data_IF_777627451380
#
_entry.id   IF_777627451380
#
_cell.length_a   1.000
_cell.length_b   1.000
_cell.length_c   1.000
_cell.angle_alpha   90.00
_cell.angle_beta   90.00
_cell.angle_gamma   90.00
#
_symmetry.space_group_name_H-M   'P 1'
#
loop_
_entity.id
_entity.type
_entity.pdbx_description
1 polymer ?
#
# COMPACT_ATOMS: atom_id res chain seq x y z
N UNK A 1 5.39 10.46 52.11
CA UNK A 1 5.03 11.51 52.97
C UNK A 1 4.00 12.72 52.67
N UNK A 2 2.90 12.73 53.50
CA UNK A 2 1.54 13.56 53.77
C UNK A 2 0.54 12.71 53.57
N UNK A 3 -0.03 12.09 54.49
CA UNK A 3 -0.89 12.45 55.42
C UNK A 3 -2.65 12.62 54.94
N UNK A 4 -3.67 12.20 55.11
CA UNK A 4 -5.23 11.88 55.02
C UNK A 4 -5.61 12.03 56.69
N UNK A 5 -6.44 13.19 55.93
CA UNK A 5 -6.89 13.23 57.67
C UNK A 5 -8.51 13.06 57.34
N UNK A 6 -9.18 12.04 58.38
CA UNK A 6 -10.19 11.58 58.58
C UNK A 6 -10.92 12.52 58.79
N UNK A 7 -12.14 12.50 58.92
CA UNK A 7 -13.21 13.26 59.48
C UNK A 7 -14.46 12.56 60.07
N UNK A 8 -13.87 12.25 61.60
CA UNK A 8 -15.38 11.78 62.44
C UNK A 8 -17.00 12.72 62.26
N UNK A 9 -17.98 11.82 62.73
CA UNK A 9 -19.00 12.46 63.00
C UNK A 9 -19.42 12.71 64.15
N UNK A 10 -20.63 14.09 64.06
CA UNK A 10 -21.18 14.15 65.45
C UNK A 10 -22.43 13.48 65.28
N UNK A 11 -22.40 12.78 66.64
CA UNK A 11 -23.28 12.36 67.92
C UNK A 11 -25.10 13.56 67.62
N UNK A 12 -25.92 12.23 68.02
CA UNK A 12 -27.31 12.58 68.76
C UNK A 12 -27.46 13.16 69.79
N UNK A 13 -28.34 13.97 70.02
CA UNK A 13 -29.14 14.51 71.30
C UNK A 13 -30.27 13.63 71.52
N UNK A 14 -30.35 12.89 72.32
CA UNK A 14 -31.24 12.23 73.38
C UNK A 14 -32.66 13.04 73.83
N UNK A 15 -33.37 12.11 73.79
CA UNK A 15 -34.62 12.12 74.25
C UNK A 15 -34.97 12.81 75.36
N UNK A 16 -36.04 13.55 75.17
CA UNK A 16 -36.60 13.73 76.91
C UNK A 16 -38.02 13.75 76.99
N UNK A 17 -38.91 13.37 78.12
CA UNK A 17 -40.19 12.71 78.24
C UNK A 17 -41.18 13.61 78.69
N UNK A 18 -42.41 12.78 78.28
CA UNK A 18 -43.80 13.32 78.91
C UNK A 18 -44.28 14.00 80.05
N UNK A 19 -44.73 14.91 80.22
CA UNK A 19 -45.47 15.16 81.78
C UNK A 19 -46.64 14.44 81.73
N UNK A 20 -47.40 13.85 82.98
CA UNK A 20 -48.25 13.39 83.78
C UNK A 20 -49.46 14.35 83.36
N UNK A 21 -50.45 13.41 83.05
CA UNK A 21 -52.07 14.25 82.98
C UNK A 21 -52.77 14.57 84.61
N UNK A 22 -53.90 15.00 84.65
CA UNK A 22 -54.66 14.60 85.83
C UNK A 22 -56.12 13.76 85.64
N UNK A 23 -56.10 13.04 86.63
CA UNK A 23 -57.70 12.31 86.92
C UNK A 23 -58.67 13.26 86.63
N UNK A 24 -59.93 13.06 86.46
CA UNK A 24 -61.04 12.99 86.75
C UNK A 24 -61.95 12.47 87.00
N UNK A 25 -62.97 11.82 87.60
CA UNK A 25 -63.95 10.83 88.09
C UNK A 25 -65.01 10.62 87.11
N UNK A 26 -65.49 9.63 87.30
CA UNK A 26 -66.63 8.47 86.88
C UNK A 26 -67.91 9.35 87.12
N UNK A 27 -68.82 9.92 85.93
CA UNK A 27 -70.32 10.08 86.13
C UNK A 27 -71.41 9.10 85.23
N UNK A 28 -72.03 8.23 86.13
CA UNK A 28 -72.88 7.45 84.91
C UNK A 28 -74.01 7.84 84.90
N UNK A 29 -73.81 8.11 83.49
CA UNK A 29 -75.40 8.92 82.95
C UNK A 29 -76.07 7.52 81.89
N UNK A 30 -77.25 7.52 82.14
CA UNK A 30 -78.34 6.58 81.52
C UNK A 30 -78.19 6.68 79.86
N UNK A 31 -78.16 5.31 79.17
CA UNK A 31 -78.34 5.64 77.42
C UNK A 31 -79.31 5.41 77.44
N UNK A 32 -80.40 6.13 76.25
CA UNK A 32 -81.98 5.64 76.05
C UNK A 32 -81.16 4.70 74.44
N UNK A 33 -82.01 3.59 74.50
CA UNK A 33 -81.93 2.29 73.35
C UNK A 33 -82.25 3.24 72.22
N UNK A 34 -82.38 4.30 71.18
CA UNK A 34 -82.73 4.61 70.45
C UNK A 34 -81.58 5.17 68.95
N UNK A 35 -80.39 5.32 69.49
CA UNK A 35 -79.36 5.73 68.71
C UNK A 35 -78.78 4.18 68.67
N UNK A 36 -78.77 3.18 69.40
CA UNK A 36 -78.06 2.00 68.65
C UNK A 36 -78.19 1.49 67.07
N UNK A 37 -79.84 1.38 66.99
CA UNK A 37 -79.88 0.82 65.49
C UNK A 37 -79.58 1.96 64.70
N UNK A 38 -79.42 3.05 64.73
CA UNK A 38 -78.72 4.47 63.91
C UNK A 38 -77.09 3.91 63.73
N UNK A 39 -76.65 3.30 64.53
CA UNK A 39 -74.83 3.37 64.64
C UNK A 39 -74.54 2.09 63.80
N UNK A 40 -76.13 1.09 64.29
CA UNK A 40 -75.70 -0.11 63.59
C UNK A 40 -76.27 0.02 61.94
N UNK A 41 -76.46 0.83 61.36
CA UNK A 41 -76.93 1.13 60.06
C UNK A 41 -75.71 1.88 59.34
N UNK A 42 -75.24 2.85 60.04
CA UNK A 42 -74.08 3.96 59.13
C UNK A 42 -72.81 2.96 59.45
N UNK A 43 -72.79 1.75 60.25
CA UNK A 43 -71.45 0.81 60.41
C UNK A 43 -71.55 -0.32 59.14
N UNK A 44 -72.90 -0.34 59.20
CA UNK A 44 -73.23 -1.36 57.70
C UNK A 44 -72.59 -0.91 56.63
N UNK A 45 -73.36 0.80 56.38
CA UNK A 45 -73.38 1.49 55.32
C UNK A 45 -71.65 1.96 54.97
N UNK A 46 -71.13 1.92 55.92
CA UNK A 46 -69.56 2.05 55.80
C UNK A 46 -68.92 1.06 55.43
N UNK A 47 -69.44 -0.47 55.85
CA UNK A 47 -68.82 -1.72 55.59
C UNK A 47 -68.90 -1.70 53.99
N UNK A 48 -70.43 -1.48 53.95
CA UNK A 48 -70.69 -1.94 52.32
C UNK A 48 -70.21 -0.71 51.09
N UNK A 49 -70.02 -0.04 51.95
CA UNK A 49 -69.17 1.47 51.08
C UNK A 49 -67.48 1.02 50.76
N UNK A 50 -66.92 0.60 51.88
CA UNK A 50 -65.57 -0.15 52.14
C UNK A 50 -65.40 -1.46 51.13
N UNK A 51 -66.50 -2.58 51.02
CA UNK A 51 -66.47 -3.31 50.40
C UNK A 51 -66.66 -3.11 48.95
N UNK A 52 -67.52 -1.80 48.65
CA UNK A 52 -67.55 -1.48 47.15
C UNK A 52 -66.50 -0.69 46.70
N UNK A 53 -65.82 0.31 47.40
CA UNK A 53 -64.86 0.95 47.19
C UNK A 53 -63.06 -0.29 46.86
N UNK A 54 -63.04 -1.47 47.63
CA UNK A 54 -62.27 -2.18 47.51
C UNK A 54 -62.77 -2.94 46.37
N UNK A 55 -63.93 -3.96 46.25
CA UNK A 55 -64.03 -4.21 44.39
C UNK A 55 -64.19 -3.36 43.60
N UNK A 56 -64.10 -2.13 43.47
CA UNK A 56 -63.70 -1.07 42.46
C UNK A 56 -62.45 -0.98 42.31
N UNK A 57 -61.67 -1.40 43.37
CA UNK A 57 -60.66 -0.94 43.39
C UNK A 57 -59.61 -2.24 42.71
N UNK A 58 -59.99 -3.23 43.23
CA UNK A 58 -59.40 -4.84 42.55
C UNK A 58 -59.93 -4.61 41.05
N UNK A 59 -61.08 -4.55 40.77
CA UNK A 59 -61.62 -4.24 39.35
C UNK A 59 -61.01 -3.68 38.23
N UNK A 60 -60.58 -2.17 38.92
CA UNK A 60 -59.31 -1.06 38.24
C UNK A 60 -58.03 -2.11 38.32
N UNK A 61 -57.73 -2.48 39.39
CA UNK A 61 -55.86 -3.27 39.10
C UNK A 61 -56.29 -4.35 38.38
N UNK A 62 -57.38 -4.90 38.29
CA UNK A 62 -57.22 -5.98 37.32
C UNK A 62 -57.63 -5.44 35.96
N UNK A 63 -58.42 -4.03 35.56
CA UNK A 63 -58.77 -3.93 34.41
C UNK A 63 -56.76 -3.27 33.70
N UNK A 64 -56.39 -2.51 34.66
CA UNK A 64 -55.11 -1.69 34.34
C UNK A 64 -54.33 -3.18 34.61
N UNK A 65 -53.95 -4.41 34.91
CA UNK A 65 -53.39 -5.08 34.62
C UNK A 65 -53.37 -5.79 33.10
N UNK A 66 -54.53 -5.94 32.80
CA UNK A 66 -55.06 -6.73 31.72
C UNK A 66 -54.72 -5.57 30.35
N UNK A 67 -54.84 -4.85 30.98
CA UNK A 67 -54.47 -2.81 29.59
C UNK A 67 -52.80 -3.14 29.99
N UNK A 68 -51.87 -3.57 30.92
CA UNK A 68 -50.64 -3.60 30.85
C UNK A 68 -50.03 -5.13 29.91
N UNK A 69 -51.21 -5.86 30.44
CA UNK A 69 -50.48 -7.36 29.62
C UNK A 69 -50.88 -6.96 27.95
N UNK A 70 -52.02 -6.24 27.69
CA UNK A 70 -52.29 -6.08 26.18
C UNK A 70 -51.55 -5.32 25.60
N UNK A 71 -50.63 -4.37 26.40
CA UNK A 71 -50.21 -3.34 25.88
C UNK A 71 -48.76 -3.93 24.68
N UNK A 72 -49.54 -3.10 23.42
CA UNK A 72 -48.16 -3.57 22.28
C UNK A 72 -47.63 -2.65 21.87
N UNK A 73 -46.45 -2.02 22.30
CA UNK A 73 -45.33 -0.82 21.93
C UNK A 73 -45.49 -0.59 20.68
N UNK A 74 -45.81 0.29 20.29
CA UNK A 74 -45.43 0.71 18.62
C UNK A 74 -44.03 0.83 18.60
N UNK A 75 -43.46 0.24 17.60
CA UNK A 75 -42.04 0.31 17.27
C UNK A 75 -41.79 0.27 15.69
N UNK A 76 -41.07 1.74 15.18
CA UNK A 76 -40.50 1.83 13.88
C UNK A 76 -39.77 0.43 13.71
N UNK A 77 -39.82 0.07 12.47
CA UNK A 77 -39.34 -0.92 12.21
C UNK A 77 -38.40 -0.79 10.57
N UNK A 78 -36.92 -1.44 10.63
CA UNK A 78 -36.21 -1.18 9.11
C UNK A 78 -36.39 -2.52 8.65
N UNK A 79 -36.14 -2.64 7.33
CA UNK A 79 -35.20 -4.34 6.70
C UNK A 79 -33.57 -4.26 6.46
N UNK A 80 -33.08 -5.28 7.45
CA UNK A 80 -31.65 -5.69 7.44
C UNK A 80 -31.06 -5.77 5.81
N UNK A 81 -30.77 -4.84 5.14
CA UNK A 81 -29.91 -4.75 3.62
C UNK A 81 -28.99 -5.88 3.52
N UNK A 82 -28.95 -6.93 2.81
CA UNK A 82 -28.05 -7.52 1.85
C UNK A 82 -27.25 -6.70 1.13
N UNK A 83 -25.97 -6.57 1.72
CA UNK A 83 -24.96 -6.15 0.43
C UNK A 83 -23.77 -7.27 -0.18
N UNK A 84 -24.40 -7.31 -1.49
CA UNK A 84 -23.26 -8.48 -2.27
C UNK A 84 -22.18 -7.93 -2.88
N UNK A 85 -22.50 -6.66 -3.38
CA UNK A 85 -21.42 -5.77 -3.84
C UNK A 85 -19.97 -5.50 -3.40
N UNK A 86 -18.93 -5.08 -3.99
CA UNK A 86 -17.30 -4.96 -3.42
C UNK A 86 -17.60 -3.86 -2.33
N UNK A 87 -16.35 -4.07 -1.45
CA UNK A 87 -16.48 -2.88 -0.30
C UNK A 87 -15.64 -1.72 -0.98
N UNK A 88 -16.66 -0.62 -1.04
CA UNK A 88 -15.39 0.54 -1.82
C UNK A 88 -15.04 1.44 -0.92
N UNK A 89 -13.77 1.67 -0.63
CA UNK A 89 -12.61 2.06 0.01
C UNK A 89 -11.91 3.32 -0.26
N UNK A 90 -12.09 4.29 -0.42
CA UNK A 90 -11.66 5.50 -1.10
C UNK A 90 -10.71 6.46 -0.31
N UNK A 91 -9.59 6.71 -0.57
CA UNK A 91 -8.11 7.03 -0.19
C UNK A 91 -7.27 8.39 -0.60
N UNK A 92 -6.64 8.76 -0.21
CA UNK A 92 -6.10 9.86 -1.04
C UNK A 92 -4.62 9.71 -1.45
N UNK A 93 -4.67 9.91 -2.97
CA UNK A 93 -3.22 9.24 -3.43
C UNK A 93 -2.88 10.25 -4.07
N UNK A 94 -1.27 9.86 -4.24
CA UNK A 94 -0.28 10.69 -5.19
C UNK A 94 -0.31 10.16 -6.13
N UNK A 95 0.09 10.90 -7.79
CA UNK A 95 0.04 10.22 -9.20
C UNK A 95 1.65 10.13 -8.92
N UNK A 96 2.64 9.10 -9.31
CA UNK A 96 3.82 9.17 -9.57
C UNK A 96 4.23 9.11 -10.70
N UNK A 97 5.47 9.27 -12.02
CA UNK A 97 5.52 8.64 -12.68
C UNK A 97 5.84 6.83 -12.56
N UNK A 98 5.43 6.27 -13.65
CA UNK A 98 6.02 4.64 -13.63
C UNK A 98 7.61 4.83 -13.42
N UNK A 99 8.18 5.26 -14.39
CA UNK A 99 9.75 5.08 -14.23
C UNK A 99 10.43 6.62 -14.48
N UNK A 100 11.52 6.70 -13.69
CA UNK A 100 11.68 8.31 -13.71
C UNK A 100 13.53 7.80 -13.48
N UNK A 101 13.86 9.11 -14.48
CA UNK A 101 15.52 8.73 -14.73
C UNK A 101 15.66 9.83 -14.57
N UNK A 102 17.23 10.08 -13.63
CA UNK A 102 17.53 11.37 -13.47
C UNK A 102 18.86 11.04 -14.41
N UNK A 103 19.05 11.59 -15.42
CA UNK A 103 20.49 11.99 -16.61
C UNK A 103 21.42 12.85 -16.15
N UNK A 104 22.64 11.94 -15.66
CA UNK A 104 23.95 12.97 -15.23
C UNK A 104 24.94 12.65 -16.51
N UNK A 105 25.72 13.49 -16.77
CA UNK A 105 27.11 13.50 -17.42
C UNK A 105 27.95 12.63 -16.41
N UNK A 106 28.45 11.68 -17.72
CA UNK A 106 29.36 10.96 -17.49
C UNK A 106 30.99 10.90 -18.14
N UNK A 107 30.91 12.14 -18.93
CA UNK A 107 32.35 12.62 -19.85
C UNK A 107 32.17 14.34 -18.71
N UNK A 108 33.23 14.17 -18.77
CA UNK A 108 33.97 16.02 -18.51
C UNK A 108 33.98 16.76 -19.91
N UNK A 109 33.22 17.84 -20.02
CA UNK A 109 33.07 18.77 -21.05
C UNK A 109 32.08 19.81 -21.19
N UNK A 110 32.26 20.53 -22.87
CA UNK A 110 31.14 21.45 -22.41
C UNK A 110 29.75 20.71 -23.52
N UNK A 111 28.87 21.27 -23.18
CA UNK A 111 27.60 20.74 -24.04
C UNK A 111 27.95 21.91 -25.27
N UNK A 112 28.15 20.98 -26.14
CA UNK A 112 28.44 21.06 -27.69
C UNK A 112 26.85 21.46 -28.63
N UNK A 113 26.36 20.36 -28.36
CA UNK A 113 24.08 20.46 -29.12
C UNK A 113 23.65 19.84 -28.34
N UNK A 114 22.39 20.47 -28.26
CA UNK A 114 21.23 20.41 -27.06
C UNK A 114 19.76 19.65 -28.45
N UNK A 115 19.54 18.78 -28.28
CA UNK A 115 18.30 18.53 -29.26
C UNK A 115 16.78 18.50 -28.71
N UNK A 116 16.41 18.39 -27.43
CA UNK A 116 15.68 18.08 -26.68
C UNK A 116 15.13 19.62 -25.38
N UNK A 117 14.20 19.59 -25.50
CA UNK A 117 13.42 20.75 -23.99
C UNK A 117 13.11 20.33 -23.47
N UNK A 118 12.55 20.79 -22.28
CA UNK A 118 11.63 20.55 -21.37
C UNK A 118 9.99 20.42 -22.04
N UNK A 119 9.32 19.63 -21.43
CA UNK A 119 8.17 19.25 -22.15
C UNK A 119 8.50 17.86 -23.59
N UNK A 120 9.76 18.12 -24.65
CA UNK A 120 10.21 17.47 -25.49
C UNK A 120 9.40 15.46 -25.15
N UNK A 121 8.85 15.16 -25.88
CA UNK A 121 8.86 13.74 -26.05
C UNK A 121 9.80 12.70 -26.35
N UNK A 122 10.50 11.79 -26.16
CA UNK A 122 11.40 11.63 -26.19
C UNK A 122 11.39 9.79 -26.58
N UNK A 123 12.06 9.23 -27.36
CA UNK A 123 12.17 7.82 -27.32
C UNK A 123 13.90 7.01 -27.09
N UNK A 124 13.19 6.06 -26.67
CA UNK A 124 14.49 5.03 -25.81
C UNK A 124 15.68 5.31 -27.36
N UNK A 125 16.74 5.59 -26.72
CA UNK A 125 18.10 5.60 -27.86
C UNK A 125 18.01 6.89 -28.16
N UNK A 126 16.95 8.04 -28.34
CA UNK A 126 17.36 9.63 -28.97
C UNK A 126 18.36 10.29 -27.95
N UNK A 127 19.22 10.92 -29.05
CA UNK A 127 20.26 11.69 -28.78
C UNK A 127 19.70 13.25 -27.64
N UNK A 128 20.10 13.22 -26.38
CA UNK A 128 19.79 14.64 -25.83
C UNK A 128 20.38 15.53 -25.77
N UNK A 129 21.57 15.48 -25.37
CA UNK A 129 22.92 16.14 -25.90
C UNK A 129 24.26 15.90 -26.15
N UNK A 130 25.07 16.31 -26.91
CA UNK A 130 26.58 16.27 -27.06
C UNK A 130 27.39 17.06 -26.32
N UNK A 131 28.04 16.32 -25.60
CA UNK A 131 29.12 16.74 -24.70
C UNK A 131 30.42 16.75 -25.84
N UNK A 132 31.51 17.88 -25.50
CA UNK A 132 32.56 17.81 -26.84
C UNK A 132 33.51 17.96 -25.43
N UNK A 133 34.70 17.03 -25.12
CA UNK A 133 35.78 16.22 -24.51
C UNK A 133 37.06 16.43 -25.65
N UNK A 134 37.59 17.72 -26.09
CA UNK A 134 38.68 17.46 -26.77
C UNK A 134 39.76 16.95 -26.01
N UNK A 135 39.93 16.88 -24.96
CA UNK A 135 40.92 15.99 -24.26
C UNK A 135 41.13 14.43 -24.52
N UNK A 136 40.16 13.86 -24.46
CA UNK A 136 39.60 12.75 -24.39
C UNK A 136 39.52 12.21 -26.17
N UNK A 137 38.71 13.02 -26.98
CA UNK A 137 39.49 12.66 -28.11
C UNK A 137 40.60 12.68 -28.66
N UNK A 138 41.62 13.43 -27.92
CA UNK A 138 43.23 13.31 -28.55
C UNK A 138 43.65 11.99 -27.57
N UNK A 139 43.40 11.53 -26.81
CA UNK A 139 44.18 10.77 -26.07
C UNK A 139 43.11 9.33 -26.47
N UNK A 140 42.30 9.29 -27.38
CA UNK A 140 42.04 8.44 -28.12
C UNK A 140 42.73 8.30 -29.12
N UNK A 141 42.69 9.31 -29.79
CA UNK A 141 43.73 9.21 -31.21
C UNK A 141 44.99 8.83 -30.80
N UNK A 142 45.84 9.14 -30.01
CA UNK A 142 46.71 9.00 -29.69
C UNK A 142 46.85 7.41 -29.05
N UNK A 143 45.96 6.57 -28.47
CA UNK A 143 46.10 5.26 -28.13
C UNK A 143 45.77 4.09 -29.52
N UNK A 144 44.82 4.82 -30.14
CA UNK A 144 44.82 4.44 -31.33
C UNK A 144 46.21 4.22 -32.31
N UNK A 145 46.99 5.51 -32.56
CA UNK A 145 48.20 5.24 -32.88
C UNK A 145 49.35 4.64 -32.22
N UNK A 146 49.24 4.43 -30.92
CA UNK A 146 50.10 3.55 -30.22
C UNK A 146 49.51 2.11 -30.55
N UNK A 147 48.40 1.77 -30.50
CA UNK A 147 47.86 0.64 -31.48
C UNK A 147 48.42 -0.39 -32.65
N UNK A 148 48.43 1.07 -33.86
CA UNK A 148 49.06 0.71 -34.72
C UNK A 148 50.62 0.43 -35.00
N UNK A 149 51.13 0.63 -34.05
CA UNK A 149 52.73 0.80 -33.50
C UNK A 149 52.84 -0.54 -32.95
N UNK A 150 52.57 -0.93 -32.14
CA UNK A 150 52.37 -2.54 -31.88
C UNK A 150 51.86 -3.76 -32.91
N UNK A 151 50.93 -3.20 -33.59
CA UNK A 151 50.37 -4.04 -34.60
C UNK A 151 51.76 -4.33 -35.97
N UNK A 152 52.28 -3.00 -36.35
CA UNK A 152 53.68 -3.16 -36.87
C UNK A 152 54.42 -3.95 -36.01
N UNK A 153 54.55 -3.76 -34.71
CA UNK A 153 55.90 -4.73 -33.78
C UNK A 153 55.50 -6.02 -33.97
N UNK A 154 54.29 -6.43 -34.00
CA UNK A 154 53.70 -7.81 -34.29
C UNK A 154 53.91 -8.63 -35.63
N UNK A 155 53.74 -7.85 -37.01
CA UNK A 155 54.10 -8.01 -38.28
C UNK A 155 55.70 -8.07 -38.51
N UNK A 156 56.34 -7.46 -37.43
CA UNK A 156 57.78 -7.33 -37.49
C UNK A 156 58.94 -9.17 -36.60
N UNK A 157 57.60 -9.21 -35.83
CA UNK A 157 57.57 -10.57 -35.08
C UNK A 157 57.36 -11.41 -35.75
N UNK A 158 56.80 -11.61 -36.54
CA UNK A 158 56.05 -12.80 -37.47
C UNK A 158 57.00 -12.91 -38.65
N UNK A 159 57.81 -11.88 -39.14
CA UNK A 159 58.77 -11.92 -40.09
C UNK A 159 59.85 -12.77 -39.85
N UNK A 160 60.77 -12.29 -38.17
CA UNK A 160 61.47 -12.88 -37.53
C UNK A 160 61.21 -14.62 -37.61
N UNK A 161 60.17 -14.86 -37.23
CA UNK A 161 59.72 -15.96 -36.97
C UNK A 161 59.76 -17.01 -38.54
N UNK A 162 59.29 -16.50 -39.73
CA UNK A 162 59.53 -16.69 -41.03
C UNK A 162 61.11 -17.00 -41.93
N UNK A 163 61.51 -16.24 -41.25
CA UNK A 163 63.23 -16.04 -41.03
C UNK A 163 63.86 -17.10 -40.50
N UNK A 164 63.47 -17.48 -39.37
CA UNK A 164 63.44 -18.65 -38.30
C UNK A 164 63.45 -19.96 -38.90
N UNK A 165 62.24 -20.61 -39.42
CA UNK A 165 62.01 -21.40 -39.40
C UNK A 165 62.39 -21.46 -40.99
N UNK A 166 63.21 -20.58 -41.69
CA UNK A 166 63.71 -20.97 -43.15
C UNK A 166 65.02 -21.71 -42.99
N UNK A 167 65.50 -21.09 -42.06
CA UNK A 167 67.06 -21.14 -41.60
C UNK A 167 66.74 -22.96 -41.00
N UNK A 168 65.93 -22.93 -39.82
CA UNK A 168 65.82 -24.40 -39.44
C UNK A 168 66.08 -25.36 -40.85
N UNK A 169 64.84 -25.28 -41.20
CA UNK A 169 64.61 -26.15 -42.58
C UNK A 169 66.15 -26.30 -43.50
N UNK A 170 66.56 -24.91 -43.67
CA UNK A 170 68.25 -25.37 -44.38
C UNK A 170 69.13 -26.19 -43.60
N UNK A 171 68.98 -25.92 -41.99
CA UNK A 171 70.00 -26.71 -41.35
C UNK A 171 69.47 -28.26 -41.02
N UNK A 172 68.25 -28.45 -41.26
CA UNK A 172 67.88 -30.11 -41.47
C UNK A 172 67.59 -30.41 -42.48
N UNK A 173 67.95 -29.84 -43.98
CA UNK A 173 68.11 -30.45 -44.99
C UNK A 173 69.74 -30.97 -44.99
N UNK A 174 70.47 -30.02 -44.36
CA UNK A 174 72.18 -29.76 -44.77
C UNK A 174 72.33 -30.72 -43.71
N UNK A 175 71.77 -31.22 -42.52
CA UNK A 175 72.78 -32.01 -41.49
C UNK A 175 71.78 -33.37 -41.91
N UNK A 176 70.61 -33.56 -42.34
CA UNK A 176 70.16 -34.88 -43.35
C UNK A 176 70.78 -35.30 -43.98
N UNK A 177 71.64 -34.73 -45.13
CA UNK A 177 72.58 -34.61 -46.33
C UNK A 177 73.53 -35.57 -45.69
N UNK A 178 74.35 -34.50 -44.70
CA UNK A 178 75.67 -34.68 -44.07
C UNK A 178 75.69 -36.03 -43.31
N UNK A 179 74.88 -36.47 -41.78
CA UNK A 179 74.36 -37.54 -41.75
C UNK A 179 74.48 -38.82 -42.25
N UNK A 180 73.68 -38.61 -43.84
CA UNK A 180 73.31 -39.99 -44.76
C UNK A 180 74.69 -40.13 -45.53
N UNK A 181 75.64 -38.70 -45.23
CA UNK A 181 76.98 -39.21 -45.92
C UNK A 181 78.03 -39.65 -44.88
N UNK A 182 78.36 -39.42 -43.56
CA UNK A 182 79.00 -40.25 -42.27
C UNK A 182 77.95 -41.37 -42.38
N UNK A 183 77.50 -42.15 -42.55
CA UNK A 183 76.76 -42.91 -42.30
C UNK A 183 77.24 -43.95 -43.44
N UNK A 184 77.61 -43.58 -44.24
CA UNK A 184 77.90 -44.33 -45.31
C UNK A 184 80.14 -43.70 -45.80
N UNK A 185 80.26 -43.53 -44.91
CA UNK A 185 82.02 -43.74 -44.53
C UNK A 185 82.84 -42.05 -45.06
N UNK A 186 81.63 -41.11 -46.13
CA UNK A 186 81.91 -40.32 -46.89
C UNK A 186 82.33 -38.97 -46.14
N UNK A 187 82.34 -38.95 -45.17
CA UNK A 187 81.98 -37.64 -44.36
C UNK A 187 81.88 -37.74 -42.93
N UNK A 188 83.46 -36.75 -42.25
CA UNK A 188 83.90 -36.96 -40.97
C UNK A 188 82.54 -36.87 -40.06
N UNK A 189 82.38 -37.55 -39.07
CA UNK A 189 81.87 -37.85 -37.37
C UNK A 189 81.39 -35.91 -36.92
N UNK A 190 82.48 -35.48 -36.51
CA UNK A 190 82.83 -34.08 -35.98
C UNK A 190 82.16 -33.09 -36.96
N UNK A 191 81.68 -33.39 -38.58
CA UNK A 191 81.26 -32.40 -39.21
C UNK A 191 79.71 -32.83 -39.42
N UNK A 192 79.07 -34.08 -39.10
CA UNK A 192 77.74 -34.58 -38.51
C UNK A 192 77.36 -33.89 -37.22
N UNK A 193 78.27 -33.97 -36.60
CA UNK A 193 77.93 -33.28 -35.04
C UNK A 193 77.55 -31.90 -35.13
N UNK A 194 78.92 -31.20 -36.00
CA UNK A 194 78.23 -29.91 -36.42
C UNK A 194 77.05 -29.56 -37.07
N UNK A 195 76.84 -30.10 -37.65
CA UNK A 195 75.68 -30.02 -38.86
C UNK A 195 74.11 -30.36 -37.56
N UNK A 196 74.14 -31.20 -36.75
CA UNK A 196 73.25 -31.92 -35.69
C UNK A 196 73.30 -30.48 -34.75
N UNK A 197 74.80 -30.14 -34.12
CA UNK A 197 74.28 -28.73 -33.21
C UNK A 197 73.88 -27.71 -33.95
N UNK A 198 73.95 -27.21 -35.41
CA UNK A 198 73.78 -26.73 -35.79
C UNK A 198 71.72 -26.13 -35.98
N UNK A 199 71.50 -27.38 -36.49
CA UNK A 199 70.25 -27.98 -36.36
C UNK A 199 69.07 -27.95 -34.78
N UNK A 200 69.91 -28.05 -33.92
CA UNK A 200 69.41 -27.86 -32.33
C UNK A 200 69.02 -26.31 -32.19
N UNK A 201 70.83 -25.39 -32.28
CA UNK A 201 70.59 -24.07 -32.01
C UNK A 201 69.74 -23.42 -33.09
N UNK A 202 69.43 -23.68 -34.53
CA UNK A 202 68.48 -23.68 -35.61
C UNK A 202 66.97 -23.38 -34.82
N UNK A 203 66.36 -24.20 -34.05
CA UNK A 203 65.49 -25.21 -33.60
C UNK A 203 64.89 -24.39 -32.12
N UNK A 204 66.13 -23.84 -31.01
CA UNK A 204 65.71 -22.86 -30.64
C UNK A 204 65.60 -21.57 -30.75
N UNK A 205 66.17 -20.83 -31.83
CA UNK A 205 66.14 -19.84 -32.28
C UNK A 205 64.61 -19.90 -32.60
N UNK A 206 63.83 -20.47 -33.35
CA UNK A 206 62.56 -20.42 -33.79
C UNK A 206 62.02 -20.99 -32.21
N UNK A 207 61.87 -21.31 -31.52
CA UNK A 207 61.34 -21.23 -30.33
C UNK A 207 61.54 -19.62 -29.80
N UNK A 208 63.00 -19.50 -29.89
CA UNK A 208 62.76 -17.95 -29.09
C UNK A 208 61.60 -16.87 -30.10
N UNK A 209 61.76 -17.27 -31.64
CA UNK A 209 61.20 -16.12 -32.06
C UNK A 209 59.87 -16.50 -32.40
N UNK A 210 58.67 -17.54 -31.82
CA UNK A 210 57.61 -17.80 -31.58
C UNK A 210 57.24 -17.02 -30.25
N UNK A 211 58.49 -17.24 -29.13
CA UNK A 211 57.84 -16.57 -28.22
C UNK A 211 58.07 -15.12 -27.87
N UNK A 212 58.73 -14.61 -28.65
CA UNK A 212 58.14 -13.03 -29.51
C UNK A 212 57.61 -12.61 -30.12
N UNK A 213 56.74 -13.53 -30.83
CA UNK A 213 55.39 -13.64 -31.62
C UNK A 213 54.16 -13.16 -30.05
N UNK A 214 54.43 -13.96 -29.62
CA UNK A 214 53.43 -13.93 -28.00
C UNK A 214 53.64 -12.99 -27.28
N UNK A 215 54.69 -12.59 -26.97
CA UNK A 215 54.80 -10.99 -26.44
C UNK A 215 54.48 -9.89 -27.54
N UNK A 216 54.31 -9.68 -28.68
CA UNK A 216 54.25 -8.82 -29.51
C UNK A 216 52.40 -8.74 -29.25
N UNK A 217 51.68 -10.26 -29.92
CA UNK A 217 50.27 -10.41 -29.29
C UNK A 217 49.83 -9.96 -27.95
N UNK A 218 50.96 -10.31 -26.93
CA UNK A 218 50.15 -9.40 -25.53
C UNK A 218 50.23 -8.13 -25.45
N UNK A 219 51.17 -7.61 -26.14
CA UNK A 219 51.55 -6.20 -26.51
C UNK A 219 49.89 -5.56 -27.27
N UNK A 220 49.78 -6.23 -28.62
CA UNK A 220 48.81 -5.85 -28.79
C UNK A 220 47.81 -5.58 -28.21
N UNK A 221 46.94 -6.94 -27.45
CA UNK A 221 46.47 -7.15 -26.67
C UNK A 221 45.89 -6.14 -25.30
N UNK A 222 47.34 -5.64 -25.35
CA UNK A 222 46.92 -4.55 -24.04
C UNK A 222 46.81 -3.24 -24.26
N UNK A 223 47.31 -2.89 -25.55
CA UNK A 223 47.40 -1.59 -26.21
C UNK A 223 45.74 -1.44 -26.63
N UNK A 224 45.06 -2.71 -27.27
CA UNK A 224 43.57 -2.94 -28.12
C UNK A 224 42.80 -2.64 -26.00
N UNK A 225 42.81 -2.55 -25.28
CA UNK A 225 41.82 -2.75 -24.35
C UNK A 225 42.18 -1.36 -23.83
N UNK A 226 43.37 -0.47 -24.19
CA UNK A 226 43.12 0.54 -23.52
C UNK A 226 42.34 1.50 -24.49
N UNK A 227 42.68 1.32 -25.90
CA UNK A 227 41.12 2.05 -26.76
C UNK A 227 40.31 1.61 -26.46
N UNK A 228 39.73 0.24 -26.20
CA UNK A 228 38.13 0.05 -26.23
C UNK A 228 38.00 0.70 -24.70
N UNK A 229 38.47 0.86 -23.61
CA UNK A 229 38.31 2.12 -22.26
C UNK A 229 38.35 3.21 -23.44
N UNK A 230 39.00 3.82 -23.82
CA UNK A 230 38.63 5.31 -24.33
C UNK A 230 37.65 5.19 -25.32
N UNK A 231 37.25 4.35 -26.53
CA UNK A 231 36.30 4.20 -26.58
C UNK A 231 34.94 4.69 -25.92
N UNK A 232 34.83 3.57 -25.18
CA UNK A 232 33.46 3.87 -23.93
C UNK A 232 33.45 5.23 -23.41
N UNK A 233 34.58 5.78 -23.24
CA UNK A 233 34.60 6.95 -22.56
C UNK A 233 34.00 7.92 -23.53
N UNK A 234 34.84 8.18 -24.75
CA UNK A 234 34.44 8.77 -25.79
C UNK A 234 32.77 8.89 -26.50
N UNK A 235 32.13 7.72 -26.23
CA UNK A 235 30.74 7.08 -26.22
C UNK A 235 29.93 7.79 -25.43
N UNK A 236 30.21 8.15 -23.97
CA UNK A 236 29.73 8.91 -23.09
C UNK A 236 29.40 10.30 -23.72
N UNK A 237 30.20 10.91 -24.30
CA UNK A 237 29.54 12.56 -25.05
C UNK A 237 28.01 12.59 -25.73
N UNK A 238 28.00 11.22 -26.14
CA UNK A 238 26.26 11.02 -26.78
C UNK A 238 25.75 10.74 -25.57
N UNK A 239 24.86 11.56 -24.87
CA UNK A 239 23.98 11.55 -23.99
C UNK A 239 22.81 10.87 -24.28
N UNK A 240 22.31 9.85 -24.43
CA UNK A 240 20.73 9.03 -24.84
C UNK A 240 19.91 8.90 -23.95
N UNK A 241 18.27 8.70 -24.33
CA UNK A 241 17.65 8.43 -23.69
C UNK A 241 17.80 6.56 -22.82
N UNK A 242 17.11 6.18 -21.80
CA UNK A 242 17.15 5.10 -21.43
C UNK A 242 16.10 4.69 -21.48
N UNK A 243 14.43 5.29 -21.69
CA UNK A 243 13.61 4.45 -22.17
C UNK A 243 12.43 5.72 -22.87
N UNK A 244 11.45 4.90 -23.29
CA UNK A 244 10.01 6.66 -23.82
C UNK A 244 9.92 7.20 -22.72
N UNK A 245 9.29 8.68 -22.98
CA UNK A 245 9.41 9.36 -22.12
C UNK A 245 9.01 10.79 -22.61
N UNK A 246 9.18 11.79 -21.40
CA UNK A 246 8.69 13.00 -21.66
C UNK A 246 9.93 13.77 -20.73
N UNK A 247 10.90 14.85 -21.06
CA UNK A 247 11.62 15.74 -20.43
C UNK A 247 10.67 16.67 -19.34
N UNK A 248 10.56 16.47 -18.33
CA UNK A 248 10.35 17.12 -16.95
C UNK A 248 11.05 18.38 -16.59
N UNK A 249 12.36 18.36 -16.59
CA UNK A 249 13.56 18.99 -15.96
C UNK A 249 14.60 18.73 -16.90
N UNK A 250 15.49 20.44 -16.61
CA UNK A 250 16.13 20.65 -17.76
C UNK A 250 17.16 21.53 -16.55
N UNK A 251 18.49 20.63 -16.33
CA UNK A 251 19.27 21.93 -15.61
C UNK A 251 20.55 22.22 -16.44
N UNK A 252 20.81 22.37 -17.68
CA UNK A 252 21.89 22.54 -18.35
C UNK A 252 21.63 23.37 -20.01
N UNK A 253 22.55 24.35 -19.96
CA UNK A 253 22.24 24.75 -21.33
C UNK A 253 23.48 24.55 -22.27
N UNK A 254 23.60 25.35 -23.46
CA UNK A 254 24.69 25.01 -23.93
C UNK A 254 25.81 25.79 -24.14
N UNK A 255 26.63 25.34 -23.64
CA UNK A 255 28.32 25.83 -23.53
C UNK A 255 28.18 25.70 -22.10
N UNK A 256 27.85 25.11 -21.34
CA UNK A 256 27.87 24.76 -19.60
C UNK A 256 28.81 23.80 -19.94
N UNK A 257 29.66 23.69 -18.65
CA UNK A 257 30.64 22.94 -18.23
C UNK A 257 30.02 22.04 -17.53
N UNK A 258 29.71 20.54 -18.08
CA UNK A 258 29.98 18.76 -17.14
C UNK A 258 30.53 18.45 -16.94
N UNK A 259 30.88 17.39 -15.42
CA UNK A 259 32.01 16.79 -15.12
C UNK A 259 31.46 15.40 -14.46
N UNK A 260 32.29 14.65 -15.18
CA UNK A 260 31.43 13.19 -14.75
C UNK A 260 31.73 12.82 -13.42
N UNK A 261 32.26 13.85 -12.23
CA UNK A 261 32.63 13.52 -11.08
C UNK A 261 30.99 14.13 -10.12
N UNK A 262 30.09 14.77 -10.50
CA UNK A 262 29.04 15.42 -10.06
C UNK A 262 27.92 14.69 -9.44
N UNK A 263 28.67 13.62 -8.57
CA UNK A 263 27.88 12.86 -8.30
C UNK A 263 27.09 13.50 -7.06
N UNK A 264 27.13 14.68 -7.19
CA UNK A 264 26.40 15.64 -6.17
C UNK A 264 25.54 16.91 -6.69
N UNK A 265 25.84 16.97 -8.41
CA UNK A 265 25.35 18.08 -8.67
C UNK A 265 23.69 17.16 -9.24
N UNK A 266 23.33 18.77 -9.74
CA UNK A 266 21.62 18.21 -10.21
C UNK A 266 21.92 17.66 -11.48
N UNK A 267 20.73 16.82 -11.82
CA UNK A 267 20.93 16.25 -12.81
C UNK A 267 20.83 17.07 -14.23
N UNK A 268 21.39 16.61 -15.53
CA UNK A 268 21.28 17.12 -16.72
C UNK A 268 19.33 17.23 -17.19
N UNK A 269 19.17 16.23 -17.12
CA UNK A 269 17.45 16.45 -17.21
C UNK A 269 16.98 15.35 -16.19
N UNK A 270 15.92 15.50 -16.11
CA UNK A 270 14.97 13.94 -15.21
C UNK A 270 14.02 13.79 -16.65
N UNK A 271 14.01 12.26 -16.98
CA UNK A 271 13.00 12.14 -17.48
C UNK A 271 11.87 11.24 -17.37
N UNK A 272 10.39 11.29 -17.31
CA UNK A 272 9.65 10.65 -16.28
C UNK A 272 8.35 9.63 -17.86
N UNK A 273 8.35 8.68 -17.65
CA UNK A 273 7.38 7.72 -18.40
C UNK A 273 5.77 8.11 -17.71
N UNK A 274 5.54 8.70 -18.82
CA UNK A 274 3.65 8.87 -18.63
C UNK A 274 2.68 8.31 -19.53
N UNK A 275 3.06 7.40 -19.95
CA UNK A 275 2.07 6.20 -20.97
C UNK A 275 1.16 5.42 -19.96
N UNK A 276 2.06 5.17 -19.24
CA UNK A 276 1.42 4.58 -17.75
C UNK A 276 1.73 5.50 -16.36
N UNK A 277 1.04 5.39 -15.29
CA UNK A 277 1.40 6.44 -14.18
C UNK A 277 1.07 5.19 -13.09
N UNK A 278 1.54 5.60 -11.91
CA UNK A 278 1.70 4.67 -10.91
C UNK A 278 0.63 6.01 -9.68
N UNK A 279 -0.22 4.92 -9.37
CA UNK A 279 -0.85 6.52 -8.36
C UNK A 279 -0.41 5.15 -6.82
N UNK A 280 -0.23 6.40 -5.70
CA UNK A 280 -0.02 5.67 -4.82
C UNK A 280 -0.63 6.09 -3.78
N UNK A 281 -1.11 5.44 -2.54
CA UNK A 281 -2.03 5.73 -1.66
C UNK A 281 -1.54 4.84 -0.07
N UNK A 282 -1.96 5.72 0.84
CA UNK A 282 -1.91 4.76 1.84
C UNK A 282 -3.31 4.44 2.63
N UNK A 283 -3.50 3.00 3.17
CA UNK A 283 -4.44 2.09 3.16
C UNK A 283 -4.38 1.84 4.75
N UNK A 284 -5.04 2.60 5.73
CA UNK A 284 -5.33 2.17 7.23
C UNK A 284 -5.24 0.74 7.84
N UNK A 285 -4.58 0.26 8.74
CA UNK A 285 -4.53 -1.19 9.28
C UNK A 285 -5.75 -1.35 9.41
N UNK A 286 -7.23 -1.04 9.40
CA UNK A 286 -8.39 -1.28 9.61
C UNK A 286 -9.22 -1.89 7.99
N UNK A 287 -8.22 -1.47 7.00
CA UNK A 287 -8.55 -1.84 5.68
C UNK A 287 -7.97 -2.79 4.74
N UNK A 288 -6.55 -2.78 5.30
CA UNK A 288 -6.19 -3.74 4.68
C UNK A 288 -6.31 -5.26 4.14
N UNK A 289 -6.47 -6.02 5.35
CA UNK A 289 -7.28 -6.98 4.76
C UNK A 289 -7.78 -7.55 3.31
N UNK A 290 -8.97 -6.63 2.91
CA UNK A 290 -9.04 -6.97 1.56
C UNK A 290 -8.05 -6.44 0.16
N UNK A 291 -6.45 -5.74 0.34
CA UNK A 291 -5.90 -5.53 -0.40
C UNK A 291 -5.25 -6.11 -0.74
N UNK A 292 -5.06 -6.85 -1.88
CA UNK A 292 -4.29 -7.87 -2.87
C UNK A 292 -4.18 -7.36 -4.11
N UNK A 293 -3.03 -7.71 -4.97
CA UNK A 293 -2.42 -7.44 -6.16
C UNK A 293 -3.52 -8.41 -7.12
N UNK A 294 -3.83 -7.02 -8.01
CA UNK A 294 -5.31 -7.29 -9.67
C UNK A 294 -6.49 -7.10 -8.61
N UNK A 295 -6.25 -6.09 -7.54
CA UNK A 295 -7.85 -5.61 -7.02
C UNK A 295 -8.02 -4.19 -7.67
N UNK A 296 -9.28 -4.22 -8.33
CA UNK A 296 -9.54 -3.04 -9.21
C UNK A 296 -9.50 -1.81 -8.58
N UNK A 297 -8.66 -0.42 -8.69
CA UNK A 297 -9.06 0.66 -8.58
C UNK A 297 -9.81 1.72 -9.38
N UNK A 298 -10.31 3.00 -9.08
CA UNK A 298 -11.02 3.99 -9.59
C UNK A 298 -10.12 4.69 -9.39
N UNK A 299 -9.06 5.51 -10.57
CA UNK A 299 -8.98 7.46 -9.83
C UNK A 299 -9.41 8.44 -9.86
N UNK A 300 -9.48 8.78 -9.60
CA UNK A 300 -10.40 10.23 -10.01
C UNK A 300 -9.63 11.61 -9.27
N UNK A 301 -9.68 12.46 -9.88
CA UNK A 301 -8.46 13.76 -10.27
C UNK A 301 -9.59 14.92 -10.25
N UNK A 302 -9.63 15.56 -9.06
CA UNK A 302 -10.48 17.02 -9.13
C UNK A 302 -10.34 17.76 -10.56
N UNK A 303 -8.99 17.85 -10.57
CA UNK A 303 -8.72 19.02 -11.86
C UNK A 303 -9.43 18.31 -13.35
N UNK A 304 -10.06 17.01 -13.37
CA UNK A 304 -10.69 16.25 -14.48
C UNK A 304 -11.85 15.94 -14.63
N UNK A 305 -12.92 16.42 -13.83
CA UNK A 305 -13.84 16.36 -13.60
C UNK A 305 -14.65 15.40 -14.76
N UNK A 306 -15.66 14.55 -14.18
CA UNK A 306 -16.58 13.89 -15.00
C UNK A 306 -15.19 12.78 -16.11
N UNK A 307 -13.68 12.38 -15.44
CA UNK A 307 -12.77 11.43 -16.20
C UNK A 307 -12.84 10.58 -14.84
N UNK A 308 -12.93 8.97 -15.04
CA UNK A 308 -12.16 8.34 -14.43
C UNK A 308 -11.60 7.19 -14.95
N UNK A 309 -10.48 7.14 -14.04
CA UNK A 309 -9.50 6.24 -14.51
C UNK A 309 -8.95 5.13 -13.75
N UNK A 310 -9.63 3.70 -14.93
CA UNK A 310 -9.19 2.69 -14.15
C UNK A 310 -8.21 1.74 -13.93
N UNK A 311 -7.80 1.62 -12.81
CA UNK A 311 -6.42 0.75 -12.77
C UNK A 311 -6.80 -0.82 -11.81
N UNK A 312 -5.46 -1.33 -11.67
CA UNK A 312 -5.31 -2.55 -10.71
C UNK A 312 -4.32 -2.01 -9.50
N UNK A 313 -4.39 -2.40 -8.46
CA UNK A 313 -3.45 -2.47 -7.82
C UNK A 313 -1.96 -3.73 -7.93
N UNK A 314 -1.20 -2.84 -8.33
CA UNK A 314 0.10 -3.76 -9.22
C UNK A 314 0.87 -4.23 -7.61
N UNK A 315 1.12 -3.85 -6.37
CA UNK A 315 1.67 -4.30 -5.56
C UNK A 315 1.30 -3.12 -3.88
N UNK A 316 1.42 -3.87 -3.30
CA UNK A 316 1.50 -3.67 -1.93
C UNK A 316 3.18 -3.63 -0.78
N UNK A 317 2.99 -2.57 0.43
CA UNK A 317 4.48 -2.78 0.68
C UNK A 317 4.58 -4.14 1.70
N UNK A 318 3.11 -4.52 1.72
CA UNK A 318 3.46 -5.79 2.52
C UNK A 318 4.00 -5.45 4.38
N UNK A 319 4.19 -4.11 4.54
CA UNK A 319 4.49 -3.78 5.72
C UNK A 319 3.82 -2.77 6.29
N UNK A 320 3.43 -2.59 7.69
CA UNK A 320 2.72 -1.15 7.96
C UNK A 320 4.04 -0.07 8.29
N UNK A 321 3.74 1.00 8.06
CA UNK A 321 4.51 2.26 8.58
C UNK A 321 3.98 2.31 10.13
N UNK A 322 5.09 2.55 11.07
CA UNK A 322 4.24 1.83 12.71
C UNK A 322 4.40 3.67 13.11
N UNK A 323 4.34 4.81 12.57
CA UNK A 323 4.10 5.88 12.82
C UNK A 323 2.53 6.56 12.26
N UNK A 324 2.60 6.06 11.31
CA UNK A 324 1.26 5.91 10.48
C UNK A 324 0.17 5.43 10.62
N UNK A 325 0.18 4.11 10.99
CA UNK A 325 -0.50 2.57 10.81
C UNK A 325 -1.08 2.28 9.61
N UNK A 326 -0.43 2.82 8.50
CA UNK A 326 -0.64 2.82 7.18
C UNK A 326 0.15 1.86 6.26
N UNK A 327 -0.72 1.01 5.53
CA UNK A 327 0.38 0.43 4.42
C UNK A 327 0.28 1.07 2.54
N UNK A 328 1.71 0.70 2.10
CA UNK A 328 1.33 1.62 1.27
C UNK A 328 1.24 0.54 0.22
N UNK A 329 0.31 1.23 -1.01
CA UNK A 329 -0.32 0.51 -1.71
C UNK A 329 -0.10 1.19 -3.10
N UNK A 330 0.50 0.35 -4.01
CA UNK A 330 0.31 1.43 -5.79
C UNK A 330 -0.01 0.55 -6.48
N UNK A 331 -0.82 1.35 -7.11
CA UNK A 331 -2.09 0.91 -8.63
C UNK A 331 -1.20 1.32 -10.06
N UNK A 332 -0.71 0.59 -11.01
CA UNK A 332 -0.83 0.93 -12.28
C UNK A 332 -2.14 1.35 -12.83
N UNK A 333 -1.97 2.79 -13.54
CA UNK A 333 -3.12 3.29 -14.20
C UNK A 333 -2.51 3.78 -15.82
N UNK A 334 -3.65 3.20 -16.69
CA UNK A 334 -2.88 3.58 -17.95
C UNK A 334 -3.53 4.56 -18.84
N UNK A 335 -2.42 5.80 -18.11
CA UNK A 335 -2.65 7.10 -19.73
C UNK A 335 -2.29 7.77 -20.89
N UNK A 336 -3.21 6.73 -21.89
CA UNK A 336 -2.86 6.85 -23.06
C UNK A 336 -3.00 8.28 -23.99
N UNK A 337 -4.31 9.07 -23.26
CA UNK A 337 -4.39 10.77 -23.58
C UNK A 337 -3.23 11.42 -22.81
N UNK A 338 -2.10 11.09 -22.04
CA UNK A 338 -1.58 11.61 -21.06
C UNK A 338 -2.05 12.72 -20.03
N UNK A 339 -3.72 12.82 -20.01
CA UNK A 339 -4.19 13.85 -18.78
C UNK A 339 -3.73 13.20 -17.27
N UNK A 340 -3.01 12.24 -17.02
CA UNK A 340 -2.32 12.22 -16.07
C UNK A 340 -0.84 12.47 -15.40
N UNK A 341 -1.11 13.69 -14.87
CA UNK A 341 0.51 14.26 -14.52
C UNK A 341 1.14 13.80 -13.53
N UNK A 342 2.22 13.27 -13.74
CA UNK A 342 3.16 13.15 -12.24
C UNK A 342 3.18 14.43 -11.16
N UNK A 343 2.89 14.30 -10.42
CA UNK A 343 2.60 14.83 -9.19
C UNK A 343 1.38 15.08 -8.84
N UNK A 344 0.51 15.22 -9.54
CA UNK A 344 -1.17 15.57 -9.18
C UNK A 344 -1.59 14.55 -7.97
N UNK A 345 -2.60 15.07 -7.31
CA UNK A 345 -3.12 14.45 -6.28
C UNK A 345 -4.09 13.58 -6.29
N UNK A 346 -4.97 12.69 -6.53
CA UNK A 346 -5.89 11.72 -6.47
C UNK A 346 -6.91 11.18 -5.48
N UNK A 347 -8.10 10.74 -6.01
CA UNK A 347 -8.91 10.02 -4.94
C UNK A 347 -8.59 8.38 -5.63
N UNK A 348 -8.32 7.78 -4.92
CA UNK A 348 -8.08 6.33 -5.35
C UNK A 348 -9.44 5.44 -4.15
N UNK A 349 -9.90 4.86 -5.29
CA UNK A 349 -11.11 4.01 -4.57
C UNK A 349 -11.03 2.64 -4.95
N UNK A 350 -10.39 2.13 -3.94
CA UNK A 350 -10.16 0.28 -4.10
C UNK A 350 -11.46 -0.55 -4.14
N UNK A 351 -11.81 -1.57 -5.29
CA UNK A 351 -12.98 -1.67 -5.23
C UNK A 351 -12.82 -3.44 -4.69
N UNK A 352 -12.71 -3.86 -2.93
CA UNK A 352 -12.38 -5.25 -2.32
C UNK A 352 -13.36 -5.81 -2.58
N UNK A 353 -13.40 -6.94 -3.08
CA UNK A 353 -13.84 -7.97 -3.09
C UNK A 353 -14.24 -8.29 -1.42
N UNK A 354 -15.24 -8.80 -1.52
CA UNK A 354 -16.56 -8.90 -0.53
C UNK A 354 -15.72 -11.09 -0.04
N UNK A 355 -15.74 -11.48 1.12
CA UNK A 355 -15.16 -12.51 1.46
C UNK A 355 -16.81 -13.22 1.42
N UNK A 356 -17.81 -12.91 2.13
CA UNK A 356 -19.35 -13.12 2.60
C UNK A 356 -20.26 -11.82 2.16
N UNK A 357 -21.46 -12.71 1.78
CA UNK A 357 -22.50 -11.10 2.10
C UNK A 357 -22.57 -10.41 3.15
N UNK A 358 -22.26 -9.01 2.93
CA UNK A 358 -22.40 -8.14 4.48
C UNK A 358 -24.15 -7.84 4.31
N UNK A 359 -24.44 -8.17 5.82
CA UNK A 359 -25.68 -7.19 6.49
C UNK A 359 -25.42 -5.93 6.95
N UNK A 360 -26.27 -5.45 6.03
CA UNK A 360 -26.13 -3.74 6.89
C UNK A 360 -27.87 -3.22 7.42
N UNK A 361 -27.34 -2.76 8.90
CA UNK A 361 -28.26 -2.26 9.63
C UNK A 361 -28.24 -1.00 10.43
N UNK A 362 -29.60 -0.16 10.17
CA UNK A 362 -29.30 1.01 10.57
C UNK A 362 -28.92 1.51 11.91
N UNK A 363 -27.67 1.89 12.44
CA UNK A 363 -27.11 2.57 13.67
C UNK A 363 -28.28 2.14 14.88
N UNK A 364 -29.47 2.75 14.32
CA UNK A 364 -30.70 2.86 15.50
C UNK A 364 -31.45 1.68 15.77
N UNK A 365 -30.96 0.31 15.62
CA UNK A 365 -31.04 -0.90 15.43
C UNK A 365 -30.43 -1.42 15.67
N UNK A 366 -29.20 -1.15 16.70
CA UNK A 366 -28.29 -1.59 17.36
C UNK A 366 -28.07 -1.40 19.16
N UNK A 367 -28.64 -2.16 19.51
CA UNK A 367 -28.81 -2.25 20.77
C UNK A 367 -27.50 -3.09 21.75
N UNK A 368 -27.41 -1.90 23.45
CA UNK A 368 -26.43 -2.23 23.73
C UNK A 368 -26.96 -2.44 25.37
N UNK A 369 -26.83 -4.17 25.79
CA UNK A 369 -27.07 -3.94 27.24
C UNK A 369 -26.33 -4.67 27.73
N UNK A 370 -26.92 -5.50 28.94
CA UNK A 370 -26.00 -5.93 30.12
C UNK A 370 -25.31 -7.68 29.04
N UNK A 371 -26.17 -8.35 27.99
CA UNK A 371 -25.76 -9.00 27.29
C UNK A 371 -24.85 -8.70 26.16
N UNK A 372 -24.88 -7.92 26.22
CA UNK A 372 -23.62 -7.15 24.73
C UNK A 372 -25.08 -6.68 23.79
N UNK A 373 -23.79 -6.47 22.28
CA UNK A 373 -24.44 -5.90 21.56
C UNK A 373 -25.16 -7.27 20.84
N UNK A 374 -26.65 -6.58 20.80
CA UNK A 374 -28.05 -7.19 20.01
C UNK A 374 -28.77 -6.13 18.85
N UNK A 375 -29.78 -6.84 18.02
CA UNK A 375 -30.61 -5.90 17.56
C UNK A 375 -31.95 -7.55 17.84
N UNK A 376 -33.58 -6.36 18.33
CA UNK A 376 -34.50 -6.61 18.08
C UNK A 376 -35.24 -7.30 16.70
N UNK A 377 -35.37 -8.37 16.35
CA UNK A 377 -36.03 -9.01 15.04
C UNK A 377 -37.10 -9.51 15.18
N UNK A 378 -37.92 -8.64 14.49
CA UNK A 378 -39.21 -8.90 14.35
C UNK A 378 -40.04 -9.73 13.79
N UNK A 379 -40.27 -10.76 14.50
CA UNK A 379 -40.45 -11.82 13.32
C UNK A 379 -42.11 -11.69 12.69
N UNK A 380 -42.88 -13.08 12.20
CA UNK A 380 -44.03 -12.67 11.35
C UNK A 380 -45.18 -12.72 12.35
N UNK A 381 -45.34 -13.12 13.09
CA UNK A 381 -46.05 -12.98 14.41
C UNK A 381 -46.26 -11.60 15.11
N UNK A 382 -45.47 -10.60 14.41
CA UNK A 382 -44.96 -9.29 15.21
C UNK A 382 -44.69 -9.27 16.66
N UNK A 383 -43.88 -10.18 16.82
CA UNK A 383 -43.11 -10.72 18.42
C UNK A 383 -41.54 -10.08 18.06
N UNK A 384 -41.24 -9.59 19.18
CA UNK A 384 -39.49 -9.23 19.18
C UNK A 384 -38.57 -10.66 19.65
N UNK A 385 -37.73 -10.95 18.42
CA UNK A 385 -36.67 -11.76 18.88
C UNK A 385 -35.47 -11.02 19.10
N UNK A 386 -35.00 -11.51 20.18
CA UNK A 386 -33.33 -10.93 20.73
C UNK A 386 -32.39 -11.46 20.28
N UNK A 387 -31.66 -11.14 19.16
CA UNK A 387 -30.47 -11.40 18.50
C UNK A 387 -29.14 -10.74 18.35
N UNK A 388 -28.13 -11.87 19.04
CA UNK A 388 -26.90 -11.39 19.40
C UNK A 388 -26.65 -11.09 17.83
N UNK A 389 -25.62 -9.76 18.16
CA UNK A 389 -24.66 -9.58 16.75
C UNK A 389 -23.45 -9.24 17.13
N UNK A 390 -22.32 -9.16 16.07
CA UNK A 390 -21.11 -8.77 16.35
C UNK A 390 -20.98 -7.52 14.53
N UNK A 391 -20.39 -6.66 15.22
CA UNK A 391 -20.07 -5.66 13.89
C UNK A 391 -18.37 -5.82 13.26
N UNK A 392 -18.80 -5.48 12.25
CA UNK A 392 -17.73 -5.71 11.29
C UNK A 392 -17.11 -4.53 10.95
N UNK A 393 -18.40 -3.79 10.31
CA UNK A 393 -17.87 -1.97 10.41
C UNK A 393 -18.67 -0.90 10.50
N UNK A 394 -18.42 -0.13 11.10
CA UNK A 394 -19.30 1.31 11.42
C UNK A 394 -19.20 2.30 10.60
N UNK A 395 -20.16 2.62 9.86
CA UNK A 395 -20.99 3.59 8.74
C UNK A 395 -21.07 5.29 9.29
N UNK A 396 -21.67 4.94 10.60
CA UNK A 396 -22.13 5.99 11.89
C UNK A 396 -23.20 5.70 11.18
N UNK A 397 -24.29 6.14 10.15
CA UNK A 397 -25.72 6.03 10.21
C UNK A 397 -26.64 4.61 10.12
N UNK A 398 -25.49 3.63 9.76
CA UNK A 398 -25.67 2.52 9.06
C UNK A 398 -24.25 1.19 9.79
N UNK A 399 -24.32 0.56 10.28
CA UNK A 399 -23.38 -0.98 10.70
C UNK A 399 -23.70 -2.09 9.96
N UNK A 400 -22.57 -2.60 9.31
CA UNK A 400 -22.12 -3.94 8.58
C UNK A 400 -21.77 -5.07 9.73
N UNK A 401 -22.89 -5.81 9.81
CA UNK A 401 -22.94 -7.08 10.80
C UNK A 401 -21.24 -8.06 10.28
N UNK A 402 -20.93 -8.77 11.05
CA UNK A 402 -19.73 -9.71 10.84
C UNK A 402 -20.92 -10.93 11.20
N UNK A 403 -21.56 -10.54 11.96
CA UNK A 403 -22.64 -12.14 12.26
C UNK A 403 -23.88 -11.68 13.33
N UNK A 404 -24.96 -12.62 12.51
CA UNK A 404 -26.51 -12.59 13.52
C UNK A 404 -27.55 -12.31 13.06
N UNK A 405 -27.35 -11.84 11.46
CA UNK A 405 -28.51 -11.74 10.85
C UNK A 405 -27.98 -12.50 9.05
N UNK A 406 -29.00 -12.85 8.67
CA UNK A 406 -28.98 -13.35 6.74
C UNK A 406 -29.12 -12.00 5.75
N UNK A 407 -30.19 -10.91 6.32
CA UNK A 407 -30.53 -10.16 5.60
C UNK A 407 -32.26 -10.45 4.94
N UNK A 408 -32.99 -9.34 4.90
CA UNK A 408 -34.05 -9.51 5.20
C UNK A 408 -35.05 -9.15 6.30
N UNK A 409 -34.61 -9.36 7.05
CA UNK A 409 -35.18 -9.16 8.48
C UNK A 409 -35.92 -7.78 8.92
N UNK A 410 -36.90 -7.64 9.33
CA UNK A 410 -37.55 -6.66 10.17
C UNK A 410 -36.82 -6.30 11.86
N UNK A 411 -36.48 -5.46 11.58
CA UNK A 411 -35.61 -4.89 12.68
C UNK A 411 -36.19 -3.61 13.44
N UNK A 412 -36.43 -3.79 14.52
CA UNK A 412 -37.09 -2.36 15.59
C UNK A 412 -35.86 -1.38 15.54
N UNK A 413 -36.63 -0.20 15.41
CA UNK A 413 -35.80 0.56 15.51
C UNK A 413 -35.85 1.50 17.12
N UNK A 414 -34.77 1.88 17.71
CA UNK A 414 -35.57 2.34 19.26
C UNK A 414 -36.32 1.94 19.50
N UNK A 415 -36.29 0.79 19.94
CA UNK A 415 -37.54 -0.21 21.15
C UNK A 415 -37.51 0.70 22.20
N UNK A 416 -38.98 0.73 22.87
CA UNK A 416 -38.86 1.04 24.46
C UNK A 416 -38.02 0.50 25.19
N UNK A 417 -37.49 1.33 26.39
CA UNK A 417 -36.73 0.22 27.25
C UNK A 417 -37.67 -0.62 28.00
N UNK A 418 -36.98 -1.36 28.18
CA UNK A 418 -37.55 -2.75 28.82
C UNK A 418 -38.41 -3.54 28.09
N UNK A 419 -38.43 -3.54 26.39
CA UNK A 419 -38.73 -4.61 25.67
C UNK A 419 -37.66 -5.76 25.81
N UNK A 420 -38.49 -6.94 26.47
CA UNK A 420 -37.92 -7.94 25.97
C UNK A 420 -38.34 -9.48 24.89
N UNK A 421 -38.01 -10.33 25.05
CA UNK A 421 -37.49 -11.32 24.21
C UNK A 421 -39.15 -12.29 24.16
N UNK A 422 -39.73 -12.25 23.24
CA UNK A 422 -41.07 -12.80 22.89
C UNK A 422 -42.14 -12.05 22.95
N UNK A 423 -41.61 -10.60 23.60
CA UNK A 423 -42.87 -9.72 23.73
C UNK A 423 -43.76 -9.20 22.28
N UNK A 424 -45.12 -8.67 21.85
CA UNK A 424 -45.88 -8.50 21.29
C UNK A 424 -45.60 -7.10 20.95
N UNK A 425 -45.59 -6.53 19.62
CA UNK A 425 -45.22 -5.44 19.07
C UNK A 425 -46.01 -4.90 18.24
N UNK A 426 -46.55 -3.12 17.89
CA UNK A 426 -46.91 -3.04 16.86
C UNK A 426 -45.61 -2.51 15.76
N UNK A 427 -45.61 -2.83 15.01
CA UNK A 427 -44.95 -2.30 13.65
C UNK A 427 -44.97 -1.48 13.15
N UNK A 428 -44.63 -0.39 12.85
CA UNK A 428 -44.92 1.41 12.49
C UNK A 428 -43.92 1.20 11.15
N UNK A 429 -44.12 1.58 10.02
CA UNK A 429 -43.64 1.87 9.07
C UNK A 429 -42.73 2.89 9.06
N UNK A 430 -41.12 2.79 9.01
CA UNK A 430 -40.61 4.22 9.23
C UNK A 430 -41.05 5.17 8.16
N UNK A 431 -41.19 6.40 8.63
CA UNK A 431 -42.12 7.77 7.75
C UNK A 431 -40.88 7.72 6.52
N UNK A 432 -41.59 7.64 5.58
CA UNK A 432 -40.98 7.46 4.31
C UNK A 432 -40.19 8.87 4.08
N UNK A 433 -38.92 9.12 3.54
CA UNK A 433 -38.36 10.11 3.08
C UNK A 433 -38.94 11.33 3.23
N UNK A 434 -38.84 12.39 3.34
CA UNK A 434 -39.67 13.67 3.86
C UNK A 434 -39.84 13.84 2.13
N UNK A 435 -40.69 13.98 1.58
CA UNK A 435 -40.59 14.73 -0.21
C UNK A 435 -39.92 16.28 -0.01
N UNK A 436 -38.93 16.45 -0.32
CA UNK A 436 -37.98 17.84 -0.21
C UNK A 436 -36.16 17.90 -0.27
N UNK A 437 -35.62 16.41 -0.16
CA UNK A 437 -34.45 16.37 -0.03
C UNK A 437 -33.35 16.11 -1.63
N UNK A 438 -34.23 17.16 -2.25
CA UNK A 438 -33.46 16.87 -3.76
C UNK A 438 -32.13 17.12 -3.47
N UNK A 439 -31.16 16.46 -3.71
CA UNK A 439 -29.81 16.20 -3.40
C UNK A 439 -29.53 17.69 -4.12
N UNK A 440 -29.19 18.37 -3.47
CA UNK A 440 -27.91 19.64 -3.98
C UNK A 440 -26.82 18.75 -4.76
N UNK A 441 -26.48 18.55 -5.72
CA UNK A 441 -25.40 18.64 -6.67
C UNK A 441 -24.63 19.87 -6.49
N UNK A 442 -23.51 20.10 -5.72
CA UNK A 442 -22.30 20.56 -5.89
C UNK A 442 -20.95 19.93 -6.14
#
# INVERSE_FOLDING_TARGET
MNEIPRHTPPGDPLLSPPPAGPKHAAQRGHVPRAPLIGAVVVVLAALALGAFNHWSIDRRAEATQRAAVDFRPQVRVATAELREGPIKLTQPGTILPFDQANIYARSTGYIAERKVDIGSRVHAGDLLVRISAPDLDAQLQQAQAQLGQMQAQLIQSNANVDQARANLYLAGRTNARTSQLASQGWETMQNADNTQTSLNTNAANLESALAGVKVAEANVKATQATVDRLRTLTAYESVTVPFDGVITARNIDVGDLVSADAASGAPMFTIQREDTVRVQAYVPQSDIAGIRDGVPVDVNVAELPGHVFSGKVARSAMALDPNSRTMLVQADVANPDHLLHPGLYAEVTFDIPRTHPGVVVPSEAVLFDGSGLHVDVIDGDDRVRVQKISIFRDFGTSVELADGLKGGERLALQPPAGTTDGQAVQPIAPPGPAPGATASKS
#
